data_IF_511488609426
#
_entry.id   IF_511488609426
#
_cell.length_a   1.000
_cell.length_b   1.000
_cell.length_c   1.000
_cell.angle_alpha   90.00
_cell.angle_beta   90.00
_cell.angle_gamma   90.00
#
_symmetry.space_group_name_H-M   'P 1'
#
loop_
_entity.id
_entity.type
_entity.pdbx_description
1 polymer ?
#
# COMPACT_ATOMS: atom_id res chain seq x y z
N UNK A 1 -32.14 -14.78 -22.94
CA UNK A 1 -30.71 -13.88 -22.78
C UNK A 1 -30.61 -13.89 -21.24
N UNK A 2 -29.24 -14.34 -20.67
CA UNK A 2 -29.26 -14.19 -19.46
C UNK A 2 -28.33 -12.84 -19.45
N UNK A 3 -28.65 -11.57 -18.91
CA UNK A 3 -28.00 -10.39 -18.16
C UNK A 3 -27.10 -11.04 -17.53
N UNK A 4 -25.96 -11.08 -17.64
CA UNK A 4 -24.42 -11.51 -16.87
C UNK A 4 -24.69 -9.37 -16.14
N UNK A 5 -24.83 -9.39 -15.15
CA UNK A 5 -24.27 -8.36 -14.05
C UNK A 5 -22.78 -8.26 -14.17
N UNK A 6 -21.97 -7.69 -14.60
CA UNK A 6 -20.71 -7.24 -13.93
C UNK A 6 -20.79 -7.55 -12.85
N UNK A 7 -20.23 -8.34 -11.92
CA UNK A 7 -20.06 -8.17 -10.72
C UNK A 7 -18.36 -7.94 -10.22
N UNK A 8 -18.64 -6.45 -10.31
CA UNK A 8 -17.56 -5.19 -9.50
C UNK A 8 -17.30 -6.55 -8.27
N UNK A 9 -16.16 -7.32 -8.85
CA UNK A 9 -14.92 -7.52 -7.46
C UNK A 9 -15.03 -5.96 -7.04
N UNK A 10 -15.32 -6.10 -5.76
CA UNK A 10 -15.35 -5.06 -4.61
C UNK A 10 -13.89 -5.06 -4.30
N UNK A 11 -12.83 -5.01 -4.98
CA UNK A 11 -11.45 -4.40 -4.32
C UNK A 11 -11.43 -3.40 -3.35
N UNK A 12 -10.89 -3.75 -2.07
CA UNK A 12 -10.98 -3.00 -1.14
C UNK A 12 -10.18 -1.27 -1.41
N UNK A 13 -11.06 -0.61 -0.98
CA UNK A 13 -10.26 0.85 -1.30
C UNK A 13 -8.96 1.18 -1.12
N UNK A 14 -8.45 1.80 -1.78
CA UNK A 14 -6.88 2.26 -1.53
C UNK A 14 -7.29 3.56 -0.92
N UNK A 15 -5.75 3.59 0.22
CA UNK A 15 -6.31 4.17 0.92
C UNK A 15 -5.46 5.65 0.68
N UNK A 16 -3.91 5.70 0.33
CA UNK A 16 -3.15 6.60 0.26
C UNK A 16 -3.41 7.47 -1.37
N UNK A 17 -3.22 6.38 -1.76
CA UNK A 17 -2.80 6.19 -3.86
C UNK A 17 -3.87 7.65 -4.08
N UNK A 18 -5.35 7.08 -3.92
CA UNK A 18 -6.40 8.70 -4.01
C UNK A 18 -6.13 9.83 -3.88
N UNK A 19 -5.79 9.44 -2.15
CA UNK A 19 -5.86 11.21 -1.25
C UNK A 19 -4.88 11.66 -1.75
N UNK A 20 -3.69 11.12 -2.35
CA UNK A 20 -2.66 12.04 -2.56
C UNK A 20 -2.02 12.14 -4.82
N UNK A 21 -2.69 11.43 -5.42
CA UNK A 21 -2.80 11.17 -6.88
C UNK A 21 -4.13 11.88 -7.14
N UNK A 22 -5.45 11.29 -6.70
CA UNK A 22 -6.43 11.64 -7.16
C UNK A 22 -6.99 9.99 -8.29
N UNK A 23 -5.89 9.36 -8.50
CA UNK A 23 -6.35 8.03 -9.75
C UNK A 23 -6.97 7.06 -8.19
N UNK A 24 -7.42 6.37 -8.94
CA UNK A 24 -8.58 5.12 -8.19
C UNK A 24 -8.13 3.65 -7.91
N UNK A 25 -7.01 3.39 -8.96
CA UNK A 25 -6.40 2.13 -9.13
C UNK A 25 -4.61 2.36 -9.05
N UNK A 26 -4.24 1.04 -8.79
CA UNK A 26 -2.95 0.95 -8.58
C UNK A 26 -2.37 1.00 -10.10
N UNK A 27 -3.00 0.13 -11.17
CA UNK A 27 -2.65 0.44 -12.56
C UNK A 27 -2.10 1.44 -13.23
N UNK A 28 -3.07 2.60 -12.63
CA UNK A 28 -2.93 3.94 -13.02
C UNK A 28 -1.75 4.50 -12.24
N UNK A 29 -1.74 4.06 -10.68
CA UNK A 29 -0.20 4.87 -10.31
C UNK A 29 1.22 4.56 -10.72
N UNK A 30 0.77 2.89 -11.48
CA UNK A 30 1.91 2.41 -11.57
C UNK A 30 2.81 3.34 -13.58
N UNK A 31 2.07 4.12 -13.94
CA UNK A 31 2.20 4.71 -14.52
C UNK A 31 2.77 6.23 -14.91
N UNK A 32 3.14 6.29 -13.66
CA UNK A 32 3.72 7.67 -12.73
C UNK A 32 4.42 7.76 -11.70
N UNK A 33 5.61 8.49 -11.96
CA UNK A 33 6.66 8.44 -11.14
C UNK A 33 6.54 8.49 -9.41
N UNK A 34 5.28 9.55 -9.52
CA UNK A 34 4.74 9.92 -8.07
C UNK A 34 3.91 8.53 -7.81
N UNK A 35 3.33 8.29 -8.32
CA UNK A 35 2.47 6.93 -8.08
C UNK A 35 3.09 5.88 -7.95
N UNK A 36 4.39 5.30 -8.70
CA UNK A 36 5.54 4.23 -7.90
C UNK A 36 6.16 4.69 -6.85
N UNK A 37 6.27 6.29 -6.17
CA UNK A 37 7.10 6.35 -4.72
C UNK A 37 5.93 6.04 -3.91
N UNK A 38 4.26 6.22 -4.25
CA UNK A 38 3.55 5.84 -3.02
C UNK A 38 3.32 4.81 -2.73
N UNK A 39 3.06 4.10 -3.60
CA UNK A 39 2.87 2.80 -3.90
C UNK A 39 3.14 1.89 -2.84
N UNK A 40 4.52 1.97 -2.07
CA UNK A 40 4.96 0.87 -1.42
C UNK A 40 4.28 1.73 0.56
N UNK A 41 3.84 2.81 0.40
CA UNK A 41 3.28 2.89 1.51
C UNK A 41 1.54 2.28 1.39
N UNK A 42 0.73 2.47 0.09
CA UNK A 42 -0.06 1.61 0.07
C UNK A 42 -0.21 0.57 0.68
N UNK A 43 0.46 -0.32 -0.22
CA UNK A 43 1.12 -1.69 0.39
C UNK A 43 1.10 -1.54 1.97
N UNK A 44 2.26 -0.99 2.54
CA UNK A 44 2.49 -1.02 3.76
C UNK A 44 1.27 -0.32 4.54
N UNK A 45 0.59 0.08 4.89
CA UNK A 45 -0.87 0.38 5.48
C UNK A 45 -1.98 0.19 4.86
N UNK A 46 -2.01 -0.76 3.68
CA UNK A 46 -3.08 -1.25 3.63
C UNK A 46 -2.95 -2.46 3.66
N UNK A 47 -3.75 -3.28 4.28
CA UNK A 47 -3.55 -4.99 4.39
C UNK A 47 -4.62 -5.90 3.58
N UNK A 48 -5.64 -4.78 3.58
CA UNK A 48 -6.62 -5.56 2.54
C UNK A 48 -6.50 -5.64 1.12
N UNK A 49 -5.29 -5.01 0.71
CA UNK A 49 -4.01 -5.52 -0.44
C UNK A 49 -3.82 -6.60 -1.32
N UNK A 50 -4.54 -7.13 -2.09
CA UNK A 50 -4.03 -8.33 -2.84
C UNK A 50 -2.68 -7.87 -4.13
N UNK A 51 -1.73 -8.38 -3.95
CA UNK A 51 -0.45 -7.98 -4.62
C UNK A 51 -0.63 -9.29 -5.76
N UNK A 52 -1.61 -10.26 -5.70
CA UNK A 52 -1.42 -11.06 -7.19
C UNK A 52 -1.55 -10.43 -8.07
N UNK A 53 -1.81 -9.73 -8.96
CA UNK A 53 -2.24 -9.08 -9.96
C UNK A 53 -1.08 -8.56 -10.81
N UNK A 54 -0.06 -7.78 -9.68
CA UNK A 54 0.86 -7.15 -9.96
C UNK A 54 2.36 -7.72 -9.60
N UNK A 55 2.59 -9.25 -9.52
CA UNK A 55 3.53 -9.61 -9.04
C UNK A 55 4.52 -9.91 -10.23
N UNK A 56 4.25 -10.14 -11.60
CA UNK A 56 4.88 -9.64 -12.63
C UNK A 56 5.08 -8.72 -12.79
N UNK A 57 4.90 -7.29 -12.50
CA UNK A 57 5.21 -5.67 -12.41
C UNK A 57 6.80 -5.44 -12.16
N UNK A 58 7.65 -5.25 -12.72
CA UNK A 58 8.81 -5.03 -11.93
C UNK A 58 8.82 -3.62 -10.87
N UNK A 59 7.89 -2.71 -11.12
CA UNK A 59 7.66 -1.50 -10.59
C UNK A 59 6.90 -1.80 -9.32
N UNK A 60 5.76 -2.52 -9.32
CA UNK A 60 5.03 -3.50 -8.23
C UNK A 60 6.16 -3.86 -7.20
N UNK A 61 6.79 -4.59 -8.04
CA UNK A 61 7.75 -5.44 -7.08
C UNK A 61 8.53 -4.96 -6.61
N UNK A 62 9.40 -3.90 -6.85
CA UNK A 62 10.34 -2.84 -6.05
C UNK A 62 9.18 -2.30 -5.11
N UNK A 63 8.35 -1.65 -5.38
CA UNK A 63 7.59 -0.66 -4.05
C UNK A 63 6.87 -1.94 -3.24
N UNK A 64 6.73 -3.28 -3.41
CA UNK A 64 6.26 -4.50 -2.47
C UNK A 64 7.26 -4.97 -1.88
N UNK A 65 8.85 -5.14 -2.23
CA UNK A 65 9.85 -4.78 -1.59
C UNK A 65 10.57 -4.06 -0.44
N UNK A 66 10.29 -2.95 -0.64
CA UNK A 66 10.62 -2.13 0.49
C UNK A 66 9.34 -1.92 0.94
N UNK A 67 7.82 -2.01 0.83
CA UNK A 67 7.34 -2.16 1.87
C UNK A 67 7.46 -3.62 2.56
N UNK A 68 7.89 -4.58 2.15
CA UNK A 68 8.34 -5.84 3.41
C UNK A 68 9.54 -5.06 4.25
N UNK A 69 10.48 -4.48 3.47
CA UNK A 69 11.68 -3.95 4.70
C UNK A 69 10.93 -3.14 5.04
N UNK A 70 10.23 -2.19 5.13
CA UNK A 70 9.87 -1.25 5.95
C UNK A 70 8.75 -1.93 6.94
N UNK A 71 7.89 -2.49 6.82
CA UNK A 71 7.90 -3.52 7.78
C UNK A 71 8.55 -4.21 8.80
N UNK A 72 9.37 -4.88 8.26
CA UNK A 72 10.60 -5.58 8.64
C UNK A 72 11.03 -4.93 10.45
N UNK A 73 11.51 -3.21 9.48
CA UNK A 73 12.13 -2.50 11.04
C UNK A 73 11.05 -2.11 11.64
N UNK A 74 9.99 -1.62 11.55
CA UNK A 74 8.57 -0.63 12.15
C UNK A 74 7.67 -2.43 12.44
N UNK A 75 8.47 -3.65 12.47
CA UNK A 75 6.93 -4.33 12.72
C UNK A 75 6.14 -4.43 13.90
N UNK A 76 6.45 -3.81 14.72
CA UNK A 76 6.14 -3.74 16.56
C UNK A 76 5.04 -2.33 16.28
N UNK A 77 5.76 -1.35 15.79
CA UNK A 77 4.84 0.20 15.71
C UNK A 77 3.80 0.01 14.53
N UNK A 78 3.85 -1.15 13.31
CA UNK A 78 2.83 -0.83 12.52
C UNK A 78 1.87 -2.23 13.24
N UNK A 79 1.93 -2.88 13.24
CA UNK A 79 0.95 -4.44 13.93
C UNK A 79 0.65 -3.58 15.41
N UNK A 80 0.92 -2.59 16.01
CA UNK A 80 0.40 -1.94 17.24
C UNK A 80 -0.30 -1.18 17.06
N UNK A 81 -0.36 -0.64 15.51
CA UNK A 81 -1.19 0.79 14.92
C UNK A 81 -2.23 0.53 14.18
N UNK A 82 -2.22 -0.85 13.79
CA UNK A 82 -2.91 -0.95 12.37
C UNK A 82 -3.28 -2.38 12.35
N UNK A 83 -3.18 -3.13 13.83
CA UNK A 83 -3.32 -5.07 13.40
C UNK A 83 -3.07 -5.63 11.55
N UNK A 84 -2.35 -5.39 11.46
CA UNK A 84 -2.09 -5.94 10.19
C UNK A 84 -1.54 -7.09 10.10
N UNK A 85 -1.85 -7.76 9.00
CA UNK A 85 -1.51 -9.38 8.62
C UNK A 85 0.14 -8.91 8.33
N UNK A 86 0.99 -9.88 9.03
CA UNK A 86 2.53 -9.91 8.64
C UNK A 86 2.69 -9.51 6.76
N UNK A 87 3.52 -8.55 6.82
CA UNK A 87 4.76 -8.86 5.40
C UNK A 87 5.34 -9.47 5.82
N UNK A 88 6.33 -10.35 4.32
CA UNK A 88 7.21 -11.46 4.43
C UNK A 88 8.37 -10.30 5.15
N UNK A 89 9.08 -11.24 5.71
CA UNK A 89 10.17 -11.11 6.56
C UNK A 89 11.48 -10.57 5.44
N UNK A 90 11.99 -9.23 5.10
CA UNK A 90 12.70 -8.54 4.27
C UNK A 90 13.67 -7.69 5.40
N UNK A 91 14.83 -8.04 6.23
CA UNK A 91 15.88 -7.25 6.60
C UNK A 91 16.71 -6.29 6.38
N UNK A 92 16.61 -5.97 4.86
CA UNK A 92 17.30 -5.18 3.99
C UNK A 92 17.01 -3.73 4.11
N UNK A 93 17.61 -3.20 3.63
CA UNK A 93 18.28 -1.85 4.25
C UNK A 93 16.93 -0.65 3.66
N UNK A 94 16.67 0.03 4.56
CA UNK A 94 15.81 1.38 4.37
C UNK A 94 16.52 2.73 3.79
N UNK A 95 15.71 3.28 3.26
CA UNK A 95 16.20 4.40 2.90
C UNK A 95 15.65 5.83 4.31
N UNK A 96 16.37 5.91 4.74
CA UNK A 96 15.72 6.92 5.94
C UNK A 96 15.09 8.56 5.84
N UNK A 97 15.59 9.02 3.82
CA UNK A 97 15.00 10.38 3.69
C UNK A 97 13.81 9.80 3.80
N UNK A 98 13.35 8.59 2.99
CA UNK A 98 11.55 8.19 3.28
C UNK A 98 10.99 8.37 4.27
N UNK A 99 11.37 8.94 5.73
CA UNK A 99 11.00 8.58 7.05
C UNK A 99 10.17 9.36 7.22
N UNK A 100 10.18 11.02 6.54
CA UNK A 100 9.06 11.67 6.48
C UNK A 100 7.68 11.25 6.05
N UNK A 101 7.52 10.67 4.80
CA UNK A 101 6.69 10.42 3.80
C UNK A 101 5.91 9.09 4.81
N UNK A 102 6.64 8.41 5.58
CA UNK A 102 5.97 7.24 6.05
C UNK A 102 5.40 8.00 7.31
N UNK A 103 6.29 8.54 8.11
CA UNK A 103 5.81 9.41 9.30
C UNK A 103 4.22 9.96 8.95
N UNK A 104 4.17 10.97 7.95
CA UNK A 104 2.89 11.47 7.51
C UNK A 104 1.38 10.65 7.04
N UNK A 105 2.09 9.45 6.08
CA UNK A 105 1.50 8.80 5.75
C UNK A 105 0.63 7.68 6.74
N UNK A 106 1.91 7.39 7.44
CA UNK A 106 0.94 6.71 9.18
C UNK A 106 0.35 7.28 10.21
N UNK A 107 0.16 8.43 9.95
CA UNK A 107 -0.54 9.10 10.78
C UNK A 107 -1.73 9.56 10.57
N UNK A 108 -1.83 10.32 8.90
CA UNK A 108 -3.26 9.89 7.98
C UNK A 108 -4.09 8.65 7.95
N UNK A 109 -3.49 7.75 8.20
CA UNK A 109 -3.65 6.11 8.04
C UNK A 109 -4.81 5.93 9.30
N UNK A 110 -3.96 6.20 10.43
CA UNK A 110 -3.95 6.35 11.39
C UNK A 110 -5.51 6.56 11.88
N UNK A 111 -5.36 8.32 11.71
CA UNK A 111 -6.56 9.09 11.88
C UNK A 111 -7.87 8.69 10.93
N UNK A 112 -7.96 8.38 10.24
CA UNK A 112 -9.16 7.79 9.01
C UNK A 112 -9.70 6.77 9.61
N UNK A 113 -8.66 5.94 10.25
CA UNK A 113 -8.92 4.73 11.15
C UNK A 113 -9.96 4.99 12.51
N UNK A 114 -9.29 5.99 13.20
CA UNK A 114 -10.64 6.24 13.87
C UNK A 114 -11.48 6.87 14.08
N UNK A 115 -11.89 7.62 12.88
CA UNK A 115 -13.18 8.14 12.33
C UNK A 115 -14.30 7.60 11.71
N UNK A 116 -13.44 6.14 11.50
CA UNK A 116 -14.03 5.26 10.85
C UNK A 116 -14.84 4.19 11.50
#
# INVERSE_FOLDING_TARGET
MNDLKPSTSSQPPLKLIPAYLGTSSIAEALRTERGQRILWLEILLNDQLDPTPWLSDQDFCKAYQTACRWYTHYQRLITYLFDRAPLPHDPGPIDFREYRAFSEAACFVYEGTRLS
#
